data_IF_058569269668
#
_entry.id   IF_058569269668
#
_cell.length_a   1.000
_cell.length_b   1.000
_cell.length_c   1.000
_cell.angle_alpha   90.00
_cell.angle_beta   90.00
_cell.angle_gamma   90.00
#
_symmetry.space_group_name_H-M   'P 1'
#
loop_
_entity.id
_entity.type
_entity.pdbx_description
1 polymer ?
#
# COMPACT_ATOMS: atom_id res chain seq x y z
N UNK A 1 9.72 -23.76 -27.22
CA UNK A 1 9.63 -22.69 -27.55
C UNK A 1 8.13 -21.85 -27.42
N UNK A 2 7.58 -22.40 -27.52
CA UNK A 2 5.82 -21.79 -27.83
C UNK A 2 5.42 -21.90 -26.01
N UNK A 3 5.73 -22.97 -25.07
CA UNK A 3 5.32 -23.00 -23.83
C UNK A 3 6.43 -22.25 -22.81
N UNK A 4 7.11 -21.93 -23.42
CA UNK A 4 8.43 -20.48 -22.53
C UNK A 4 7.68 -19.00 -22.68
N UNK A 5 6.95 -18.71 -24.16
CA UNK A 5 6.41 -17.82 -24.19
C UNK A 5 5.28 -17.64 -23.49
N UNK A 6 4.32 -18.82 -23.61
CA UNK A 6 3.24 -18.91 -22.92
C UNK A 6 3.27 -18.99 -21.13
N UNK A 7 3.77 -19.21 -20.69
CA UNK A 7 4.61 -19.03 -19.24
C UNK A 7 4.97 -17.57 -18.93
N UNK A 8 5.55 -17.36 -19.42
CA UNK A 8 6.13 -15.51 -19.42
C UNK A 8 4.90 -14.75 -19.17
N UNK A 9 4.39 -15.08 -20.56
CA UNK A 9 2.71 -14.27 -20.62
C UNK A 9 2.22 -14.15 -19.14
N UNK A 10 1.70 -15.52 -18.59
CA UNK A 10 0.91 -15.89 -17.59
C UNK A 10 1.98 -14.90 -16.44
N UNK A 11 3.53 -15.30 -15.90
CA UNK A 11 4.09 -14.34 -14.89
C UNK A 11 3.87 -12.86 -15.28
N UNK A 12 3.77 -12.94 -16.22
CA UNK A 12 3.93 -11.20 -16.28
C UNK A 12 2.33 -10.43 -16.43
N UNK A 13 1.46 -11.50 -16.41
CA UNK A 13 -0.23 -11.20 -16.05
C UNK A 13 -0.25 -11.27 -14.96
N UNK A 14 0.49 -11.86 -13.98
CA UNK A 14 0.37 -12.58 -12.54
C UNK A 14 0.95 -11.33 -11.65
N UNK A 15 2.03 -11.06 -12.44
CA UNK A 15 2.52 -9.34 -11.62
C UNK A 15 1.87 -8.08 -12.35
N UNK A 16 1.18 -8.02 -13.31
CA UNK A 16 0.47 -6.85 -13.44
C UNK A 16 -1.19 -6.92 -12.49
N UNK A 17 -1.63 -8.31 -12.22
CA UNK A 17 -2.56 -8.45 -11.35
C UNK A 17 -2.48 -8.04 -10.29
N UNK A 18 -1.30 -8.47 -9.39
CA UNK A 18 -0.93 -8.44 -8.35
C UNK A 18 -0.55 -6.95 -7.82
N UNK A 19 0.20 -6.66 -8.64
CA UNK A 19 0.26 -4.47 -8.63
C UNK A 19 -1.39 -4.10 -8.10
N UNK A 20 -2.45 -4.36 -9.58
CA UNK A 20 -3.58 -3.57 -9.06
C UNK A 20 -4.38 -4.36 -7.47
N UNK A 21 -4.26 -5.38 -7.49
CA UNK A 21 -5.06 -6.00 -6.24
C UNK A 21 -4.18 -5.22 -5.22
N UNK A 22 -3.14 -5.21 -4.85
CA UNK A 22 -1.98 -5.53 -3.73
C UNK A 22 -2.02 -3.56 -3.51
N UNK A 23 -1.76 -2.91 -4.80
CA UNK A 23 -1.99 -1.34 -4.10
C UNK A 23 -3.73 -0.85 -4.53
N UNK A 24 -3.82 -1.45 -5.82
CA UNK A 24 -5.40 -0.32 -5.87
C UNK A 24 -6.19 0.41 -4.52
N UNK A 25 -6.30 -0.40 -3.51
CA UNK A 25 -7.07 -0.11 -2.45
C UNK A 25 -5.98 1.09 -1.87
N UNK A 26 -5.39 1.38 -1.85
CA UNK A 26 -4.76 2.74 -1.23
C UNK A 26 -4.72 3.76 -1.59
N UNK A 27 -5.31 3.93 -2.81
CA UNK A 27 -6.09 5.12 -3.41
C UNK A 27 -6.97 5.91 -2.93
N UNK A 28 -8.08 4.56 -2.15
CA UNK A 28 -9.17 4.80 -1.94
C UNK A 28 -9.17 5.60 -0.22
N UNK A 29 -7.99 5.18 0.34
CA UNK A 29 -8.03 5.60 1.55
C UNK A 29 -7.70 7.08 1.86
N UNK A 30 -7.68 8.20 1.25
CA UNK A 30 -7.40 9.04 1.36
C UNK A 30 -9.20 9.96 1.59
N UNK A 31 -9.78 9.32 0.46
CA UNK A 31 -11.29 9.53 0.45
C UNK A 31 -12.20 8.69 1.37
N UNK A 32 -11.94 7.76 1.58
CA UNK A 32 -12.83 7.38 2.90
C UNK A 32 -12.21 7.54 4.26
N UNK A 33 -11.52 7.95 4.73
CA UNK A 33 -10.95 8.29 6.26
C UNK A 33 -11.24 9.52 6.75
N UNK A 34 -11.32 10.71 5.37
CA UNK A 34 -12.22 12.29 6.15
C UNK A 34 -13.73 11.77 5.88
N UNK A 35 -14.25 10.94 5.25
CA UNK A 35 -15.59 10.76 4.88
C UNK A 35 -15.90 10.40 6.07
N UNK A 36 -15.61 9.20 7.35
CA UNK A 36 -15.72 8.21 7.99
C UNK A 36 -15.65 9.09 9.21
N UNK A 37 -14.30 10.33 9.48
CA UNK A 37 -14.39 11.18 10.70
C UNK A 37 -15.35 12.14 10.36
N UNK A 38 -16.03 12.60 9.45
CA UNK A 38 -17.16 13.28 9.41
C UNK A 38 -18.54 12.46 9.46
N UNK A 39 -18.63 11.72 9.53
CA UNK A 39 -19.56 11.01 8.68
C UNK A 39 -20.33 10.47 10.49
N UNK A 40 -19.56 9.16 10.64
CA UNK A 40 -19.18 8.58 11.80
C UNK A 40 -17.99 8.45 12.97
N UNK A 41 -17.48 9.14 13.49
CA UNK A 41 -15.89 9.20 13.85
C UNK A 41 -15.96 7.90 14.61
N UNK A 42 -17.03 7.46 15.35
CA UNK A 42 -17.45 6.06 16.24
C UNK A 42 -16.63 4.68 15.18
N UNK A 43 -16.87 4.37 14.15
CA UNK A 43 -16.38 3.80 13.04
C UNK A 43 -14.57 3.84 12.73
N UNK A 44 -14.24 5.11 13.83
CA UNK A 44 -12.24 4.53 12.97
C UNK A 44 -11.42 3.79 13.42
N UNK A 45 -11.86 3.63 14.69
CA UNK A 45 -11.26 2.36 15.55
C UNK A 45 -11.49 1.06 14.75
N UNK A 46 -12.68 0.62 13.95
CA UNK A 46 -12.68 -0.75 13.09
C UNK A 46 -11.96 -0.15 12.03
N UNK A 47 -12.21 0.89 11.31
CA UNK A 47 -11.89 1.03 9.99
C UNK A 47 -10.42 0.93 9.91
N UNK A 48 -9.41 1.54 11.14
CA UNK A 48 -7.81 1.42 11.28
C UNK A 48 -8.17 -0.10 11.48
N UNK A 49 -8.45 -0.64 12.15
CA UNK A 49 -8.18 -2.36 11.97
C UNK A 49 -8.15 -2.78 11.02
N UNK A 50 -9.46 -2.58 10.14
CA UNK A 50 -9.58 -3.31 8.87
C UNK A 50 -8.38 -2.79 7.84
N UNK A 51 -8.21 -1.38 7.73
CA UNK A 51 -6.86 -1.02 7.13
C UNK A 51 -5.58 -2.26 7.77
N UNK A 52 -5.70 -2.18 8.62
CA UNK A 52 -4.27 -2.72 8.82
C UNK A 52 -4.32 -4.12 8.78
N UNK A 53 -5.32 -4.79 8.72
CA UNK A 53 -5.62 -6.25 8.01
C UNK A 53 -5.28 -6.36 6.54
N UNK A 54 -6.25 -5.15 5.58
CA UNK A 54 -5.87 -5.10 4.41
C UNK A 54 -4.50 -5.28 4.20
N UNK A 55 -3.57 -4.45 4.44
CA UNK A 55 -2.56 -4.48 4.64
C UNK A 55 -1.49 -5.83 4.98
N UNK A 56 -1.70 -6.18 6.01
CA UNK A 56 -1.18 -8.06 6.66
C UNK A 56 -1.33 -8.86 5.34
N UNK A 57 -2.48 -8.94 4.78
CA UNK A 57 -3.30 -10.35 4.13
C UNK A 57 -3.59 -9.79 2.91
N UNK A 58 -3.67 -8.61 2.10
CA UNK A 58 -3.80 -8.10 0.90
C UNK A 58 -2.38 -7.72 0.33
N UNK A 59 -2.18 -6.34 0.79
CA UNK A 59 -1.11 -5.45 0.53
C UNK A 59 0.91 -6.54 0.25
N UNK A 60 0.75 -7.05 1.74
CA UNK A 60 2.03 -7.72 1.80
C UNK A 60 2.51 -8.69 1.08
N UNK A 61 1.23 -9.96 1.33
CA UNK A 61 1.45 -10.84 0.23
C UNK A 61 1.44 -10.79 -1.42
N UNK A 62 0.67 -9.37 -1.63
CA UNK A 62 0.36 -8.96 -3.06
C UNK A 62 1.94 -8.93 -3.40
N UNK A 63 3.09 -7.77 -2.62
CA UNK A 63 3.67 -7.37 -2.88
C UNK A 63 4.74 -8.41 -2.97
N UNK A 64 5.04 -9.42 -2.03
CA UNK A 64 5.86 -10.63 -2.41
C UNK A 64 5.30 -11.20 -3.98
N UNK A 65 4.34 -11.50 -4.00
CA UNK A 65 4.15 -11.71 -5.32
C UNK A 65 4.31 -11.13 -6.61
N UNK A 66 4.33 -9.57 -6.61
CA UNK A 66 4.84 -8.39 -7.49
C UNK A 66 6.50 -8.65 -7.55
N UNK A 67 7.29 -9.25 -6.57
CA UNK A 67 8.62 -8.86 -6.60
C UNK A 67 9.20 -10.35 -6.69
N UNK A 68 8.83 -11.50 -6.73
CA UNK A 68 9.17 -12.77 -7.16
C UNK A 68 8.49 -12.97 -8.71
N UNK A 69 7.35 -12.24 -9.00
CA UNK A 69 7.13 -12.00 -10.35
C UNK A 69 7.90 -11.36 -11.45
N UNK A 70 8.26 -9.71 -10.89
CA UNK A 70 9.28 -9.49 -11.32
C UNK A 70 10.63 -9.56 -11.42
N UNK A 71 11.40 -10.34 -10.22
CA UNK A 71 12.84 -10.76 -10.49
C UNK A 71 12.83 -12.16 -11.72
N UNK A 72 11.62 -12.75 -11.60
CA UNK A 72 11.72 -13.91 -12.78
C UNK A 72 11.46 -13.21 -14.27
N UNK A 73 11.05 -12.11 -13.98
CA UNK A 73 10.49 -11.11 -15.82
C UNK A 73 11.72 -10.53 -15.60
N UNK A 74 12.86 -9.84 -14.91
CA UNK A 74 13.91 -9.26 -15.21
C UNK A 74 15.02 -10.48 -15.64
N UNK A 75 14.77 -11.04 -15.18
CA UNK A 75 16.14 -12.16 -15.49
C UNK A 75 16.05 -13.19 -16.93
N UNK A 76 14.71 -13.69 -17.54
CA UNK A 76 14.19 -14.01 -18.20
C UNK A 76 14.60 -13.16 -19.32
N UNK A 77 14.46 -11.84 -19.21
CA UNK A 77 14.59 -10.34 -20.19
C UNK A 77 15.87 -10.15 -20.16
N UNK A 78 16.89 -10.50 -19.33
CA UNK A 78 18.59 -10.21 -19.26
C UNK A 78 18.25 -8.35 -18.61
N UNK A 79 17.11 -8.12 -18.19
CA UNK A 79 17.09 -6.69 -18.05
C UNK A 79 16.93 -6.26 -16.66
N UNK A 80 18.59 -6.72 -16.19
CA UNK A 80 18.37 -6.31 -14.60
C UNK A 80 19.38 -5.03 -14.37
N UNK A 81 20.12 -4.42 -16.10
CA UNK A 81 20.70 -3.43 -15.91
C UNK A 81 19.54 -1.94 -16.37
N UNK A 82 18.37 -2.17 -16.04
CA UNK A 82 17.84 -1.40 -17.12
C UNK A 82 17.39 -0.53 -15.61
N UNK A 83 16.79 0.94 -15.40
CA UNK A 83 16.52 2.12 -15.10
C UNK A 83 15.18 1.22 -14.27
N UNK A 84 14.00 1.22 -14.70
CA UNK A 84 12.81 0.54 -14.38
C UNK A 84 12.68 -0.70 -13.82
N UNK A 85 13.85 -1.33 -13.76
CA UNK A 85 13.70 -2.56 -13.25
C UNK A 85 14.55 -2.18 -11.71
N UNK A 86 15.50 -2.07 -11.70
CA UNK A 86 16.29 -0.97 -10.53
C UNK A 86 15.18 -0.47 -9.26
N UNK A 87 14.42 0.69 -10.20
CA UNK A 87 13.66 1.46 -9.64
C UNK A 87 12.38 0.88 -9.30
N UNK A 88 11.74 -0.20 -10.06
CA UNK A 88 10.86 -0.91 -9.00
C UNK A 88 11.08 -1.63 -8.24
N UNK A 89 12.39 -2.66 -8.46
CA UNK A 89 13.09 -3.31 -6.98
C UNK A 89 13.52 -2.51 -6.02
N UNK A 90 13.51 -1.21 -5.81
CA UNK A 90 14.10 -0.57 -4.61
C UNK A 90 12.73 -0.14 -4.16
N UNK A 91 11.61 0.59 -5.28
CA UNK A 91 10.61 1.04 -4.47
C UNK A 91 9.96 -0.45 -3.64
N UNK A 92 9.61 -1.26 -4.58
CA UNK A 92 9.20 -2.33 -3.81
C UNK A 92 9.52 -2.94 -2.35
N UNK A 93 10.88 -2.83 -2.47
CA UNK A 93 11.72 -3.06 -0.87
C UNK A 93 11.28 -2.18 0.10
N UNK A 94 11.57 -0.83 -0.35
CA UNK A 94 10.96 0.25 0.79
C UNK A 94 9.29 0.15 0.55
N UNK A 95 8.47 -0.24 -0.09
CA UNK A 95 7.15 -0.33 0.44
C UNK A 95 6.94 -1.34 1.38
N UNK A 96 7.48 -2.60 0.62
CA UNK A 96 7.39 -3.31 2.05
C UNK A 96 8.08 -3.47 3.36
N UNK A 97 9.20 -2.74 3.17
CA UNK A 97 9.56 -2.46 5.21
C UNK A 97 8.69 -1.50 5.27
N UNK A 98 8.28 -0.18 4.86
CA UNK A 98 7.28 1.05 5.34
C UNK A 98 5.97 -0.21 5.88
N UNK A 99 5.59 -1.32 4.95
CA UNK A 99 4.74 -2.01 5.65
C UNK A 99 3.89 -2.32 6.65
N UNK A 100 5.62 -3.09 6.97
CA UNK A 100 5.53 -3.78 8.38
C UNK A 100 6.09 -3.29 9.66
N UNK A 101 6.58 -1.86 9.27
CA UNK A 101 7.50 -1.26 10.39
C UNK A 101 7.20 -0.03 10.11
N UNK A 102 6.27 0.56 9.26
CA UNK A 102 5.64 1.82 9.90
C UNK A 102 4.37 1.99 9.92
N UNK A 103 3.75 1.28 8.23
CA UNK A 103 1.95 1.45 8.12
C UNK A 103 1.06 0.27 9.55
N UNK A 104 1.84 -1.31 9.66
CA UNK A 104 1.24 -1.89 10.71
C UNK A 104 0.69 -1.37 11.91
N UNK A 105 2.40 -0.78 12.60
CA UNK A 105 2.29 -0.06 13.83
C UNK A 105 1.60 1.09 14.36
N UNK A 106 1.17 2.11 13.01
CA UNK A 106 0.92 3.15 13.20
C UNK A 106 -0.33 2.99 12.99
N UNK A 107 -1.03 2.27 12.16
CA UNK A 107 -2.84 1.81 11.88
C UNK A 107 -3.39 1.13 13.43
N UNK A 108 -2.22 0.77 13.96
CA UNK A 108 -2.93 -0.14 15.12
C UNK A 108 -2.87 1.12 16.34
N UNK A 109 -1.47 2.01 16.13
CA UNK A 109 -1.83 3.23 17.09
C UNK A 109 -3.13 4.00 16.64
N UNK A 110 -3.36 4.64 15.59
CA UNK A 110 -4.79 5.07 15.34
C UNK A 110 -5.95 4.70 15.16
N UNK A 111 -6.01 3.19 15.50
CA UNK A 111 -7.37 2.30 15.95
C UNK A 111 -7.29 2.03 17.86
N UNK A 112 -6.06 2.53 18.54
CA UNK A 112 -6.30 2.75 20.05
C UNK A 112 -6.33 3.87 20.35
N UNK A 113 -6.32 5.17 19.61
CA UNK A 113 -6.38 6.55 19.60
C UNK A 113 -7.83 7.03 19.83
N UNK A 114 -8.21 5.85 18.43
CA UNK A 114 -9.80 6.38 18.25
C UNK A 114 -10.56 5.70 19.25
N UNK A 115 -10.46 4.68 19.32
CA UNK A 115 -10.80 4.24 20.87
C UNK A 115 -10.99 5.02 22.05
N UNK A 116 -9.78 5.31 22.17
CA UNK A 116 -9.55 6.48 23.84
C UNK A 116 -10.44 7.64 23.46
N UNK A 117 -10.48 8.01 22.24
CA UNK A 117 -11.19 9.11 22.02
C UNK A 117 -12.86 8.92 22.16
N UNK A 118 -13.22 7.78 21.33
CA UNK A 118 -14.57 7.47 21.39
C UNK A 118 -15.23 7.10 22.27
N UNK A 119 -14.45 6.18 23.60
CA UNK A 119 -14.63 5.71 25.10
C UNK A 119 -14.65 7.18 25.32
N UNK A 120 -14.21 8.24 25.58
CA UNK A 120 -14.46 9.63 26.53
C UNK A 120 -15.62 10.23 26.07
N UNK A 121 -15.98 9.77 25.11
CA UNK A 121 -17.14 11.13 24.38
C UNK A 121 -18.35 10.17 25.48
N UNK A 122 -18.40 9.14 26.13
CA UNK A 122 -19.49 8.77 26.59
C UNK A 122 -20.84 8.76 26.11
N UNK A 123 -21.07 8.79 25.37
CA UNK A 123 -22.32 8.36 24.32
C UNK A 123 -22.42 10.15 23.71
N UNK A 124 -21.85 11.60 23.91
CA UNK A 124 -21.65 12.40 23.39
C UNK A 124 -21.16 12.45 22.08
N UNK A 125 -20.78 14.07 21.73
CA UNK A 125 -20.05 14.42 20.70
C UNK A 125 -18.45 13.53 21.05
N UNK A 126 -17.96 12.58 19.61
CA UNK A 126 -16.80 12.07 20.30
C UNK A 126 -15.50 13.43 19.05
N UNK A 127 -14.74 14.18 20.41
CA UNK A 127 -13.52 14.70 19.72
C UNK A 127 -12.16 14.27 19.46
N UNK A 128 -11.91 14.25 18.71
CA UNK A 128 -10.57 13.22 18.19
C UNK A 128 -9.70 13.87 18.82
N UNK A 129 -8.31 13.29 19.43
CA UNK A 129 -7.38 14.19 20.03
C UNK A 129 -6.60 14.77 19.00
N UNK A 130 -5.45 15.93 19.24
CA UNK A 130 -4.13 15.87 18.60
C UNK A 130 -3.38 15.05 18.50
N UNK A 131 -3.27 14.06 19.21
CA UNK A 131 -2.46 12.80 19.35
C UNK A 131 -3.15 12.21 17.81
N UNK A 132 -4.43 11.90 17.88
CA UNK A 132 -4.66 11.52 16.84
C UNK A 132 -4.24 12.19 15.71
N UNK A 133 -4.85 13.43 15.21
CA UNK A 133 -4.63 13.81 14.23
C UNK A 133 -3.06 14.26 13.95
N UNK A 134 -2.45 14.26 14.68
CA UNK A 134 -0.69 13.92 14.64
C UNK A 134 -0.01 12.88 13.86
N UNK A 135 -0.80 11.71 14.18
CA UNK A 135 -0.57 10.56 13.76
C UNK A 135 -0.61 9.95 12.47
N UNK A 136 -2.30 10.35 12.39
CA UNK A 136 -3.16 10.91 10.76
C UNK A 136 -2.33 10.99 10.02
N UNK A 137 -1.94 12.63 10.05
CA UNK A 137 -0.93 13.61 9.42
C UNK A 137 0.23 12.95 8.92
N UNK A 138 1.02 12.03 9.94
CA UNK A 138 2.26 11.59 8.97
C UNK A 138 1.70 10.14 7.98
N UNK A 139 0.65 9.24 8.74
CA UNK A 139 0.21 8.31 7.99
C UNK A 139 -0.04 8.87 6.63
N UNK A 140 -0.79 10.05 6.27
CA UNK A 140 -1.47 10.58 5.22
C UNK A 140 0.18 11.10 4.07
N UNK A 141 0.67 11.72 4.99
CA UNK A 141 1.86 11.76 4.10
C UNK A 141 3.05 10.98 3.65
N UNK A 142 3.29 9.94 4.25
CA UNK A 142 3.56 8.80 4.00
C UNK A 142 2.98 8.17 2.67
N UNK A 143 1.93 7.99 3.30
CA UNK A 143 0.33 7.32 2.20
C UNK A 143 0.88 8.00 0.80
N UNK A 144 0.95 9.54 0.54
CA UNK A 144 0.60 10.05 -0.46
C UNK A 144 2.07 9.74 -1.27
N UNK A 145 3.46 9.69 -0.09
CA UNK A 145 4.62 9.83 -0.97
C UNK A 145 4.68 8.12 -1.68
N UNK A 146 4.12 7.18 -0.87
CA UNK A 146 4.10 5.99 -1.21
C UNK A 146 3.26 5.82 -2.31
N UNK A 147 1.95 6.28 -2.43
CA UNK A 147 1.41 6.14 -4.06
C UNK A 147 1.59 6.58 -5.38
N UNK A 148 2.40 7.98 -4.87
CA UNK A 148 3.42 8.58 -6.17
C UNK A 148 4.43 7.64 -6.52
N UNK A 149 5.02 7.22 -5.50
CA UNK A 149 6.30 6.20 -6.13
C UNK A 149 5.53 4.96 -6.45
N UNK A 150 4.71 4.61 -6.30
CA UNK A 150 3.43 3.26 -6.91
C UNK A 150 3.37 3.77 -8.58
N UNK A 151 2.58 4.97 -8.67
CA UNK A 151 1.98 5.91 -9.89
C UNK A 151 3.77 5.86 -10.86
N UNK A 152 4.43 6.33 -10.82
CA UNK A 152 5.50 6.69 -11.22
C UNK A 152 6.58 5.28 -11.68
N UNK A 153 6.37 4.39 -10.42
CA UNK A 153 6.88 2.71 -10.66
C UNK A 153 6.14 1.95 -11.98
N UNK A 154 4.90 2.32 -12.10
CA UNK A 154 3.72 1.66 -12.93
C UNK A 154 4.31 2.41 -14.77
N UNK A 155 4.34 4.03 -14.21
CA UNK A 155 4.70 4.42 -15.31
C UNK A 155 6.05 4.13 -16.18
N UNK A 156 6.90 3.79 -15.26
CA UNK A 156 8.81 3.32 -15.89
C UNK A 156 8.57 1.87 -16.20
N UNK A 157 7.72 1.33 -15.90
CA UNK A 157 7.58 -0.16 -16.28
C UNK A 157 6.65 -0.15 -17.71
N UNK A 158 5.86 0.63 -17.39
CA UNK A 158 4.79 0.68 -19.09
C UNK A 158 5.73 1.68 -20.35
N UNK A 159 6.54 2.07 -19.92
CA UNK A 159 6.85 3.16 -21.06
C UNK A 159 9.17 2.41 -21.10
N UNK A 160 9.38 1.27 -20.45
CA UNK A 160 10.53 0.81 -20.39
C UNK A 160 11.37 2.12 -20.69
N UNK A 161 11.42 3.13 -19.39
CA UNK A 161 12.17 4.01 -19.01
C UNK A 161 13.48 3.56 -19.04
N UNK A 162 14.53 3.63 -19.67
CA UNK A 162 16.19 3.69 -19.29
C UNK A 162 16.31 2.14 -19.91
N UNK A 163 15.56 1.82 -20.85
CA UNK A 163 15.63 0.56 -21.59
C UNK A 163 16.81 0.41 -22.57
#
# INVERSE_FOLDING_TARGET
>A
MLIAVAFYEVVLAVHIMAVVVAFGVTFAYPIIFPVIEKADPRALPAIHRAQRAVGQRLIQPGLAIVLIAGIYLASKLHEWNTFFVQWGLGVSIVLGALGGMFFSPTEKRLAELAARDVAAAEGGEVTLSEEYHAVSRRVALVGAASSLAILLTVYFMATHTGA
#
